data_IF_139218426084
#
_entry.id   IF_139218426084
#
_cell.length_a   1.000
_cell.length_b   1.000
_cell.length_c   1.000
_cell.angle_alpha   90.00
_cell.angle_beta   90.00
_cell.angle_gamma   90.00
#
_symmetry.space_group_name_H-M   'P 1'
#
loop_
_entity.id
_entity.type
_entity.pdbx_description
1 polymer ?
#
# COMPACT_ATOMS: atom_id res chain seq x y z
N UNK A 1 -9.61 -5.23 -5.19
CA UNK A 1 -9.68 -3.95 -4.21
C UNK A 1 -9.47 -2.81 -5.35
N UNK A 2 -10.47 -1.89 -4.80
CA UNK A 2 -10.50 -0.62 -5.49
C UNK A 2 -9.52 0.35 -4.97
N UNK A 3 -9.01 1.27 -5.17
CA UNK A 3 -7.98 2.36 -5.63
C UNK A 3 -7.92 2.77 -3.86
N UNK A 4 -6.98 2.91 -3.28
CA UNK A 4 -7.01 3.98 -1.70
C UNK A 4 -7.52 4.80 -1.30
N UNK A 5 -8.18 5.62 -0.68
CA UNK A 5 -8.74 6.93 -0.66
C UNK A 5 -7.81 7.74 -0.60
N UNK A 6 -6.81 7.54 0.08
CA UNK A 6 -5.25 7.88 0.60
C UNK A 6 -4.32 7.08 0.69
N UNK A 7 -2.81 7.55 0.38
CA UNK A 7 -1.72 6.41 0.50
C UNK A 7 -0.67 7.48 1.23
N UNK A 8 -0.28 7.36 2.36
CA UNK A 8 0.73 7.97 3.34
C UNK A 8 2.00 7.29 3.41
N UNK A 9 2.91 7.64 3.14
CA UNK A 9 4.30 7.15 3.18
C UNK A 9 4.84 8.06 4.20
N UNK A 10 5.23 7.61 5.30
CA UNK A 10 6.41 8.63 6.26
C UNK A 10 7.45 7.21 6.14
N UNK A 11 8.72 8.15 6.81
CA UNK A 11 10.31 7.39 6.83
C UNK A 11 10.42 7.79 7.98
N UNK A 12 11.51 6.76 8.96
CA UNK A 12 11.68 7.02 9.74
C UNK A 12 12.06 5.25 10.74
N UNK A 13 12.25 5.00 11.93
CA UNK A 13 12.51 4.19 12.60
C UNK A 13 10.98 3.84 13.26
N UNK A 14 10.58 2.44 12.76
CA UNK A 14 8.86 2.83 13.25
C UNK A 14 9.00 2.36 14.85
N UNK A 15 8.61 2.71 15.71
CA UNK A 15 8.61 2.77 17.07
C UNK A 15 6.88 2.72 17.77
N UNK A 16 7.13 1.46 18.74
CA UNK A 16 5.66 0.83 19.14
C UNK A 16 5.73 2.10 20.14
N UNK A 17 4.05 2.16 20.23
CA UNK A 17 3.63 2.46 21.56
C UNK A 17 3.64 2.00 22.77
N UNK A 18 4.28 2.37 23.85
CA UNK A 18 5.30 1.99 25.17
C UNK A 18 4.28 1.36 25.73
N UNK A 19 4.44 0.72 26.95
CA UNK A 19 3.85 0.49 27.95
C UNK A 19 4.10 2.09 29.22
N UNK A 20 2.97 2.55 29.27
CA UNK A 20 3.55 3.40 30.62
C UNK A 20 4.04 2.77 31.59
N UNK A 21 5.17 3.38 31.91
CA UNK A 21 5.95 3.18 33.13
C UNK A 21 5.43 3.89 34.36
N UNK A 22 5.27 3.13 35.96
CA UNK A 22 5.04 5.08 36.63
C UNK A 22 5.99 5.09 37.01
N UNK A 23 6.53 5.98 37.45
CA UNK A 23 7.50 7.59 37.96
C UNK A 23 7.63 7.83 39.36
N UNK A 24 6.39 7.46 39.88
CA UNK A 24 5.98 7.72 41.26
C UNK A 24 4.85 8.92 41.06
N UNK A 25 4.19 9.48 42.39
CA UNK A 25 3.32 10.46 42.33
C UNK A 25 2.46 10.67 40.88
N UNK A 26 1.80 9.09 40.75
CA UNK A 26 0.75 9.63 39.83
C UNK A 26 1.68 9.86 38.37
N UNK A 27 3.05 9.78 37.96
CA UNK A 27 3.43 10.51 36.55
C UNK A 27 3.31 9.22 35.89
N UNK A 28 2.89 9.30 34.65
CA UNK A 28 3.23 8.18 33.79
C UNK A 28 4.34 8.38 32.74
N UNK A 29 5.06 7.68 32.34
CA UNK A 29 5.86 8.05 31.34
C UNK A 29 6.39 6.99 30.17
N UNK A 30 5.98 7.49 29.01
CA UNK A 30 6.17 6.35 27.87
C UNK A 30 7.72 5.73 28.07
N UNK A 31 7.47 4.84 27.60
CA UNK A 31 8.87 3.51 28.00
C UNK A 31 9.87 3.67 26.18
N UNK A 32 9.07 3.91 25.48
CA UNK A 32 10.00 4.15 23.89
C UNK A 32 10.34 5.32 24.01
N UNK A 33 11.75 5.90 24.06
CA UNK A 33 12.40 7.17 23.65
C UNK A 33 11.60 7.42 22.14
N UNK A 34 11.91 6.53 21.10
CA UNK A 34 11.80 6.81 19.76
C UNK A 34 10.09 6.67 19.39
N UNK A 35 9.09 6.59 19.87
CA UNK A 35 7.54 6.41 20.13
C UNK A 35 7.50 8.15 19.60
N UNK A 36 7.68 9.12 20.44
CA UNK A 36 7.64 10.57 19.52
C UNK A 36 8.04 10.97 18.85
N UNK A 37 9.26 10.92 18.22
CA UNK A 37 10.04 10.95 16.77
C UNK A 37 9.18 10.08 15.74
N UNK A 38 8.81 8.88 16.22
CA UNK A 38 8.13 8.22 14.85
C UNK A 38 7.09 8.60 15.22
N UNK A 39 6.08 9.39 15.78
CA UNK A 39 4.83 10.02 15.27
C UNK A 39 4.70 11.21 14.79
N UNK A 40 5.53 11.95 15.28
CA UNK A 40 6.04 13.41 14.43
C UNK A 40 6.10 13.11 12.81
N UNK A 41 7.02 11.76 12.74
CA UNK A 41 7.19 11.75 11.14
C UNK A 41 6.12 11.23 10.48
N UNK A 42 5.39 10.32 11.28
CA UNK A 42 3.81 9.73 10.46
C UNK A 42 2.71 11.54 10.58
N UNK A 43 2.48 11.98 11.25
CA UNK A 43 1.91 13.13 11.33
C UNK A 43 2.65 14.03 10.45
N UNK A 44 3.61 14.40 9.99
CA UNK A 44 4.47 15.42 8.94
C UNK A 44 4.01 14.43 7.36
N UNK A 45 4.20 13.63 7.28
CA UNK A 45 3.77 12.85 6.40
C UNK A 45 2.31 12.79 5.88
N UNK A 46 1.60 12.30 7.08
CA UNK A 46 0.15 12.55 6.61
C UNK A 46 -0.24 13.86 6.40
N UNK A 47 -0.12 15.40 7.03
CA UNK A 47 -0.17 16.69 6.87
C UNK A 47 0.18 16.69 5.52
N UNK A 48 1.26 16.09 4.90
CA UNK A 48 1.32 16.96 3.48
C UNK A 48 0.69 16.28 2.52
N UNK A 49 -0.22 15.04 2.73
CA UNK A 49 -1.22 14.53 1.80
C UNK A 49 -2.87 15.26 1.57
N UNK A 50 -3.00 16.11 2.85
CA UNK A 50 -4.40 17.10 2.90
C UNK A 50 -4.43 18.00 1.74
N UNK A 51 -5.50 17.52 0.74
CA UNK A 51 -5.71 18.83 0.01
C UNK A 51 -6.11 20.05 0.55
N UNK A 52 -6.15 21.15 0.42
CA UNK A 52 -6.75 22.70 0.32
C UNK A 52 -8.65 22.23 1.28
N UNK A 53 -8.70 22.88 2.28
CA UNK A 53 -10.33 22.46 2.75
C UNK A 53 -10.46 20.90 3.10
N UNK A 54 -9.58 20.34 3.51
CA UNK A 54 -9.31 19.09 4.33
C UNK A 54 -10.52 18.95 4.56
N UNK A 55 -11.30 17.85 5.10
CA UNK A 55 -12.00 17.46 6.65
C UNK A 55 -11.57 16.56 6.91
N UNK A 56 -11.22 15.42 8.10
CA UNK A 56 -10.97 14.17 8.94
C UNK A 56 -12.14 13.38 8.18
N UNK A 57 -11.45 12.91 7.69
CA UNK A 57 -12.75 11.44 7.39
C UNK A 57 -13.67 10.73 8.42
N UNK A 58 -15.01 10.44 7.91
CA UNK A 58 -16.01 10.27 9.15
C UNK A 58 -16.90 8.84 8.74
N UNK A 59 -15.64 7.87 8.21
CA UNK A 59 -17.01 6.78 8.06
C UNK A 59 -16.44 5.43 8.30
N UNK A 60 -16.51 4.06 8.17
CA UNK A 60 -15.84 3.08 8.36
C UNK A 60 -14.86 2.91 8.01
N UNK A 61 -13.56 2.71 7.80
CA UNK A 61 -12.29 2.62 6.97
C UNK A 61 -11.71 0.84 6.87
N UNK A 62 -10.74 1.00 6.31
CA UNK A 62 -10.30 -0.37 5.71
C UNK A 62 -8.52 0.33 5.76
N UNK A 63 -7.78 -0.50 6.40
CA UNK A 63 -6.39 -0.06 6.60
C UNK A 63 -5.30 -0.87 6.65
N UNK A 64 -4.55 -0.95 5.82
CA UNK A 64 -3.48 -1.34 5.17
C UNK A 64 -2.02 -0.52 6.30
N UNK A 65 -1.20 -1.11 6.75
CA UNK A 65 0.38 -0.72 7.37
C UNK A 65 1.04 -1.52 7.26
N UNK A 66 2.47 -1.06 6.00
CA UNK A 66 3.16 -2.48 5.91
C UNK A 66 4.76 -1.53 6.30
N UNK A 67 5.08 -1.78 7.81
CA UNK A 67 6.16 -1.17 8.44
C UNK A 67 7.49 -2.21 7.90
N UNK A 68 8.75 -0.83 7.74
CA UNK A 68 9.60 -1.19 6.59
C UNK A 68 10.75 -1.28 7.81
N UNK A 69 11.76 -2.36 8.00
CA UNK A 69 12.77 -2.58 9.14
C UNK A 69 14.12 -2.71 8.21
N UNK A 70 15.70 -1.23 8.54
CA UNK A 70 16.60 -2.19 8.26
C UNK A 70 16.70 -3.45 8.38
N UNK A 71 17.55 -4.55 7.64
CA UNK A 71 17.85 -5.62 7.68
C UNK A 71 19.46 -5.59 8.26
N UNK A 72 19.59 -6.48 9.34
CA UNK A 72 20.32 -6.53 10.71
C UNK A 72 22.18 -6.91 9.73
N UNK A 73 22.72 -6.42 9.91
CA UNK A 73 24.07 -6.76 9.36
C UNK A 73 24.62 -8.21 9.40
N UNK A 74 23.98 -8.74 10.01
CA UNK A 74 24.21 -9.84 10.69
C UNK A 74 23.29 -10.90 10.02
N UNK A 75 22.75 -10.51 9.15
CA UNK A 75 21.73 -11.32 8.11
C UNK A 75 22.46 -11.43 6.58
N UNK A 76 23.60 -10.65 6.88
CA UNK A 76 24.46 -11.19 5.54
C UNK A 76 25.32 -11.95 5.62
N UNK A 77 26.58 -12.20 4.54
CA UNK A 77 27.18 -13.13 4.70
C UNK A 77 28.50 -12.06 4.97
N UNK A 78 29.70 -12.13 5.03
CA UNK A 78 30.89 -11.40 5.11
C UNK A 78 32.29 -11.57 4.53
N UNK A 79 33.08 -10.74 4.46
CA UNK A 79 34.32 -10.40 3.10
C UNK A 79 33.23 -10.19 1.67
N UNK A 80 34.34 -10.92 1.16
CA UNK A 80 33.77 -10.55 -0.92
C UNK A 80 32.20 -10.77 -1.03
N UNK A 81 31.30 -11.32 0.15
CA UNK A 81 29.78 -11.94 -0.13
C UNK A 81 29.01 -10.84 0.58
N UNK A 82 29.55 -9.85 1.35
CA UNK A 82 28.68 -9.25 2.09
C UNK A 82 27.74 -9.09 1.60
N UNK A 83 27.39 -8.65 0.31
CA UNK A 83 26.09 -7.99 -0.39
C UNK A 83 24.93 -9.42 -0.25
N UNK A 84 24.99 -10.29 0.06
CA UNK A 84 24.09 -11.56 -0.15
C UNK A 84 23.89 -12.53 1.24
N UNK A 85 22.77 -12.29 1.44
CA UNK A 85 21.62 -12.89 2.66
C UNK A 85 22.98 -14.23 2.85
N UNK A 86 22.32 -14.33 4.32
CA UNK A 86 22.40 -16.06 4.80
C UNK A 86 21.44 -17.16 4.75
N UNK A 87 22.00 -18.29 4.52
CA UNK A 87 20.40 -19.10 4.33
C UNK A 87 19.64 -19.32 5.13
N UNK A 88 20.05 -19.35 6.43
CA UNK A 88 19.34 -18.88 7.77
C UNK A 88 18.60 -17.29 8.02
N UNK A 89 19.12 -16.80 7.09
CA UNK A 89 18.40 -15.13 6.96
C UNK A 89 16.98 -15.56 7.28
N UNK A 90 15.99 -14.48 8.14
CA UNK A 90 14.81 -14.55 8.07
C UNK A 90 14.11 -13.59 6.92
N UNK A 91 13.31 -13.99 6.62
CA UNK A 91 12.53 -13.24 5.42
C UNK A 91 11.69 -11.85 5.67
N UNK A 92 10.72 -12.65 7.07
CA UNK A 92 10.20 -11.15 7.81
C UNK A 92 10.86 -10.68 9.47
N UNK A 93 10.99 -9.66 9.74
CA UNK A 93 11.45 -8.90 10.62
C UNK A 93 10.78 -9.98 12.41
N UNK A 94 10.42 -11.06 12.28
CA UNK A 94 10.12 -11.57 13.61
C UNK A 94 10.11 -11.67 15.13
N UNK A 95 11.18 -9.64 15.31
CA UNK A 95 11.39 -9.47 16.48
C UNK A 95 10.42 -8.15 16.93
N UNK A 96 11.14 -7.81 18.09
CA UNK A 96 10.50 -6.52 19.12
C UNK A 96 11.00 -5.33 18.01
N UNK A 97 9.99 -4.57 17.69
CA UNK A 97 8.17 -4.45 18.35
C UNK A 97 7.63 -5.20 17.73
N UNK A 98 6.28 -5.14 18.65
CA UNK A 98 4.64 -6.03 17.95
C UNK A 98 4.40 -5.09 17.45
N UNK A 99 4.13 -5.82 16.15
CA UNK A 99 3.36 -5.50 15.40
C UNK A 99 1.92 -4.42 15.31
N UNK A 100 1.13 -4.68 16.42
CA UNK A 100 0.00 -3.99 17.12
C UNK A 100 0.25 -2.85 17.89
N UNK A 101 1.59 -2.77 18.43
CA UNK A 101 1.99 -1.45 18.68
C UNK A 101 2.62 -0.50 18.09
N UNK A 102 3.08 -1.33 17.00
CA UNK A 102 3.26 -0.35 15.95
C UNK A 102 2.18 0.64 15.51
N UNK A 103 1.08 -0.45 14.83
CA UNK A 103 -0.26 -0.07 14.70
C UNK A 103 -1.04 1.38 15.69
N UNK A 104 -0.95 1.03 16.37
CA UNK A 104 -1.01 1.75 17.52
C UNK A 104 -0.51 3.31 17.66
N UNK A 105 0.59 3.23 17.75
CA UNK A 105 1.37 5.00 17.83
C UNK A 105 1.15 5.19 16.26
N UNK A 106 1.04 4.48 15.47
CA UNK A 106 0.69 4.77 13.94
C UNK A 106 -0.81 5.58 13.97
N UNK A 107 -1.68 4.99 14.26
CA UNK A 107 -3.08 5.74 14.51
C UNK A 107 -2.91 6.65 15.37
N UNK A 108 -2.72 6.73 16.75
CA UNK A 108 -2.57 7.84 17.35
C UNK A 108 -2.05 9.28 16.46
N UNK A 109 -1.11 8.98 15.66
CA UNK A 109 -0.79 9.89 15.03
C UNK A 109 -1.22 10.48 13.93
N UNK A 110 -2.06 9.20 13.17
CA UNK A 110 -3.19 9.75 12.40
C UNK A 110 -4.37 10.54 12.61
N UNK A 111 -4.47 10.12 13.93
CA UNK A 111 -5.44 10.91 14.83
C UNK A 111 -5.28 12.07 15.22
N UNK A 112 -3.93 12.96 15.22
CA UNK A 112 -3.31 14.20 15.88
C UNK A 112 -3.18 14.83 13.96
N UNK A 113 -3.07 14.12 13.31
CA UNK A 113 -2.85 14.91 12.05
C UNK A 113 -4.70 15.12 11.44
N UNK A 114 -5.33 14.74 11.92
CA UNK A 114 -6.82 14.88 11.50
C UNK A 114 -7.07 14.17 10.50
N UNK A 115 -6.55 12.94 10.18
CA UNK A 115 -6.95 12.15 8.88
C UNK A 115 -8.05 11.73 8.67
N UNK A 116 -8.47 10.95 9.86
CA UNK A 116 -9.72 10.42 10.71
C UNK A 116 -10.19 11.71 11.90
N UNK A 117 -12.29 11.30 11.85
CA UNK A 117 -12.33 12.00 12.84
C UNK A 117 -11.63 11.17 14.51
N UNK A 118 -11.75 10.12 14.23
CA UNK A 118 -11.70 9.22 15.50
C UNK A 118 -11.01 7.61 14.84
N UNK A 119 -9.69 6.72 15.70
CA UNK A 119 -9.64 5.89 15.22
C UNK A 119 -10.64 4.75 15.04
N UNK A 120 -11.38 5.03 16.00
CA UNK A 120 -12.92 3.90 16.10
C UNK A 120 -13.25 3.85 14.98
N UNK A 121 -13.26 4.70 13.91
CA UNK A 121 -13.35 4.56 12.26
C UNK A 121 -12.83 3.54 11.70
N UNK A 122 -11.63 3.00 11.91
CA UNK A 122 -10.98 1.87 11.59
C UNK A 122 -11.33 0.26 12.08
N UNK A 123 -11.99 -0.02 11.42
CA UNK A 123 -13.45 -1.40 11.33
C UNK A 123 -12.21 -3.03 10.94
N UNK A 124 -11.24 -2.27 9.94
CA UNK A 124 -10.62 -3.66 9.68
C UNK A 124 -9.02 -2.92 9.19
N UNK A 125 -8.41 -4.46 9.26
CA UNK A 125 -6.88 -4.16 8.52
C UNK A 125 -6.81 -5.39 7.60
N UNK A 126 -5.86 -4.64 6.45
CA UNK A 126 -5.83 -5.81 5.20
C UNK A 126 -4.48 -5.22 5.24
N UNK A 127 -3.38 -6.43 4.57
CA UNK A 127 -2.23 -6.80 4.13
C UNK A 127 -1.14 -5.74 4.80
N UNK A 128 -1.61 -6.13 6.45
CA UNK A 128 -0.77 -5.19 7.32
C UNK A 128 0.34 -6.26 8.11
N UNK A 129 1.55 -5.56 7.95
CA UNK A 129 2.67 -6.02 8.64
C UNK A 129 3.82 -5.73 8.66
N UNK A 130 5.14 -6.33 8.82
CA UNK A 130 6.38 -6.20 9.18
C UNK A 130 7.18 -6.64 7.69
N UNK A 131 8.15 -5.70 7.24
CA UNK A 131 9.18 -5.82 6.27
C UNK A 131 10.36 -5.53 6.63
N UNK A 132 11.40 -6.35 5.16
CA UNK A 132 12.18 -5.87 5.22
C UNK A 132 12.75 -5.36 3.90
N UNK A 133 13.75 -4.37 3.42
CA UNK A 133 13.62 -3.82 2.18
C UNK A 133 13.28 -4.87 0.84
N UNK A 134 12.84 -4.77 0.05
CA UNK A 134 12.24 -5.56 -0.98
C UNK A 134 11.59 -7.07 -0.44
N UNK A 135 11.19 -7.09 0.84
CA UNK A 135 10.52 -8.42 1.61
C UNK A 135 9.22 -8.16 1.44
N UNK A 136 8.26 -7.41 0.64
CA UNK A 136 7.16 -7.24 0.53
C UNK A 136 6.96 -5.94 -0.62
N UNK A 137 5.71 -6.29 -1.33
CA UNK A 137 5.12 -5.09 -2.57
C UNK A 137 5.24 -3.76 -1.99
N UNK A 138 5.02 -3.49 -0.84
CA UNK A 138 4.77 -2.23 0.18
C UNK A 138 5.99 -1.85 0.64
N UNK A 139 6.54 -2.64 0.81
CA UNK A 139 8.03 -2.28 1.76
C UNK A 139 8.82 -1.39 0.70
N UNK A 140 9.27 -0.61 2.14
CA UNK A 140 10.11 0.91 1.33
C UNK A 140 11.67 0.15 1.40
N UNK A 141 12.54 1.04 0.54
CA UNK A 141 13.93 1.17 0.45
C UNK A 141 14.53 1.30 1.79
N UNK A 142 14.39 2.09 2.79
CA UNK A 142 14.45 2.39 4.21
C UNK A 142 13.88 2.60 5.07
N UNK A 143 13.71 2.53 6.57
CA UNK A 143 12.78 2.37 7.49
C UNK A 143 11.85 3.38 7.54
N UNK A 144 10.25 2.80 8.12
CA UNK A 144 9.32 4.03 7.34
C UNK A 144 8.08 2.70 7.41
N UNK A 145 6.89 3.17 7.27
CA UNK A 145 5.95 3.02 6.65
C UNK A 145 4.79 2.71 5.31
N UNK A 146 4.40 2.46 5.08
CA UNK A 146 3.09 2.62 3.84
C UNK A 146 1.76 2.04 4.48
N UNK A 147 1.30 3.33 4.34
CA UNK A 147 0.00 3.63 5.30
C UNK A 147 -1.17 3.28 4.07
N UNK A 148 -2.40 2.72 3.76
CA UNK A 148 -3.36 2.84 2.09
C UNK A 148 -4.30 3.20 3.48
N UNK A 149 -5.27 4.00 3.22
CA UNK A 149 -6.92 3.82 3.49
C UNK A 149 -8.30 3.90 2.48
N UNK A 150 -8.63 3.22 2.73
CA UNK A 150 -10.18 3.37 1.84
C UNK A 150 -11.34 3.24 2.94
N UNK A 151 -12.19 3.37 2.76
CA UNK A 151 -13.75 3.32 2.68
C UNK A 151 -14.14 2.21 2.79
N UNK A 152 -14.77 1.46 3.85
CA UNK A 152 -15.56 0.23 4.08
C UNK A 152 -16.38 -0.04 2.52
N UNK A 153 -16.53 -0.71 1.66
CA UNK A 153 -17.28 -0.66 0.54
C UNK A 153 -19.15 -1.08 0.84
N UNK A 154 -18.86 -2.06 2.01
CA UNK A 154 -20.43 -2.41 2.57
C UNK A 154 -20.57 -0.99 3.66
N UNK A 155 -19.94 -0.26 4.03
CA UNK A 155 -20.34 0.67 5.18
C UNK A 155 -21.79 0.90 5.63
N UNK A 156 -22.78 0.75 4.93
CA UNK A 156 -24.12 0.54 4.83
C UNK A 156 -24.87 -0.47 4.42
N UNK A 157 -25.95 -1.22 4.80
CA UNK A 157 -27.21 -1.99 4.41
C UNK A 157 -28.00 -1.48 3.72
N UNK A 158 -28.04 -0.25 3.09
CA UNK A 158 -29.32 0.24 2.88
C UNK A 158 -28.57 1.21 1.54
N UNK A 159 -29.99 1.16 0.72
CA UNK A 159 -29.45 1.24 -0.74
C UNK A 159 -29.68 2.93 -1.31
N UNK A 160 -29.83 3.94 -0.12
CA UNK A 160 -30.56 4.77 -0.36
C UNK A 160 -28.61 6.13 0.11
N UNK A 161 -28.52 5.85 -1.11
CA UNK A 161 -27.44 7.21 -1.02
C UNK A 161 -27.94 8.77 -1.77
N UNK A 162 -28.04 9.61 -0.90
CA UNK A 162 -28.50 10.96 -1.06
C UNK A 162 -27.28 11.42 -1.89
N UNK A 163 -27.98 12.25 -3.37
CA UNK A 163 -27.43 12.55 -3.87
C UNK A 163 -26.96 14.24 -3.45
N UNK A 164 -27.34 14.89 -2.17
CA UNK A 164 -26.89 16.30 -1.80
C UNK A 164 -25.57 16.10 -0.96
N UNK A 165 -25.03 15.24 -0.48
CA UNK A 165 -23.75 15.75 0.26
C UNK A 165 -23.73 15.94 1.62
N UNK A 166 -25.11 15.21 2.21
CA UNK A 166 -25.74 15.39 3.43
C UNK A 166 -25.65 14.02 4.11
N UNK A 167 -25.72 14.28 6.00
CA UNK A 167 -25.60 13.17 6.13
C UNK A 167 -26.87 11.96 5.96
N UNK A 168 -25.85 10.77 5.86
CA UNK A 168 -27.10 9.62 5.65
C UNK A 168 -28.03 9.30 6.77
N UNK A 169 -29.12 9.82 6.41
CA UNK A 169 -30.27 9.48 7.24
C UNK A 169 -30.44 8.16 8.29
N UNK A 170 -30.29 7.25 7.86
CA UNK A 170 -29.85 5.76 7.87
C UNK A 170 -28.95 5.29 8.58
N UNK A 171 -27.40 5.53 8.36
CA UNK A 171 -26.55 5.10 9.53
C UNK A 171 -25.84 6.53 10.09
N UNK A 172 -26.59 7.93 9.41
CA UNK A 172 -25.88 9.05 10.26
C UNK A 172 -24.43 9.37 10.11
N UNK A 173 -23.47 9.26 8.83
CA UNK A 173 -22.29 9.29 8.43
C UNK A 173 -22.81 10.09 7.20
N UNK A 174 -21.22 11.31 7.24
CA UNK A 174 -22.02 12.61 6.33
C UNK A 174 -20.90 12.24 4.85
N UNK A 175 -20.11 11.21 4.83
CA UNK A 175 -19.41 10.79 3.68
C UNK A 175 -19.42 9.29 3.67
N UNK A 176 -20.71 8.78 2.69
CA UNK A 176 -20.13 7.46 1.79
C UNK A 176 -19.59 8.13 0.65
N UNK A 177 -18.33 7.02 0.19
CA UNK A 177 -18.05 7.82 -1.38
C UNK A 177 -19.41 7.00 -1.89
N UNK A 178 -19.61 7.84 -2.73
CA UNK A 178 -21.05 7.64 -3.81
C UNK A 178 -19.44 6.61 -4.76
N UNK A 179 -20.47 5.61 -4.24
CA UNK A 179 -19.30 4.51 -5.25
C UNK A 179 -18.97 4.92 -6.90
N UNK A 180 -17.83 5.21 -6.99
CA UNK A 180 -17.50 6.14 -8.55
C UNK A 180 -17.64 4.80 -9.22
N UNK A 181 -18.94 5.01 -9.88
CA UNK A 181 -18.96 4.91 -11.07
C UNK A 181 -18.12 5.19 -12.23
N UNK A 182 -17.26 4.30 -12.97
CA UNK A 182 -16.23 4.70 -13.86
C UNK A 182 -15.63 6.32 -13.89
N UNK A 183 -14.49 6.34 -13.01
CA UNK A 183 -13.85 7.56 -13.27
C UNK A 183 -14.55 8.41 -14.32
N UNK A 184 -15.23 9.75 -13.78
CA UNK A 184 -15.65 10.47 -14.84
C UNK A 184 -14.37 11.34 -15.20
N UNK A 185 -13.21 11.01 -16.11
CA UNK A 185 -12.14 11.89 -16.38
C UNK A 185 -12.89 13.12 -16.50
N UNK A 186 -12.09 14.39 -16.26
CA UNK A 186 -12.78 15.59 -16.57
C UNK A 186 -12.08 15.73 -18.08
N UNK A 187 -12.72 16.03 -19.23
CA UNK A 187 -12.93 16.35 -20.52
C UNK A 187 -12.16 17.48 -20.78
N UNK A 188 -11.04 17.56 -20.61
CA UNK A 188 -10.26 19.10 -21.33
C UNK A 188 -8.58 18.44 -20.63
N UNK A 189 -8.07 18.16 -21.32
CA UNK A 189 -7.20 18.03 -22.67
C UNK A 189 -6.90 17.36 -23.69
N UNK A 190 -7.40 17.81 -24.59
CA UNK A 190 -7.24 17.30 -26.00
C UNK A 190 -6.39 18.12 -26.83
N UNK A 191 -5.02 17.62 -26.82
CA UNK A 191 -4.22 18.30 -28.14
C UNK A 191 -2.66 17.68 -27.85
N UNK A 192 -3.14 15.95 -28.28
CA UNK A 192 -2.04 15.43 -28.44
C UNK A 192 -1.65 15.11 -29.90
N UNK A 193 -0.63 15.53 -30.41
CA UNK A 193 -0.47 15.28 -31.63
C UNK A 193 -0.50 14.12 -32.29
N UNK A 194 -1.15 14.04 -33.25
CA UNK A 194 -1.60 12.31 -33.98
C UNK A 194 -0.18 11.67 -34.07
N UNK A 195 0.61 10.87 -33.56
CA UNK A 195 1.27 10.13 -34.19
C UNK A 195 0.88 9.33 -35.30
N UNK A 196 1.86 9.24 -36.43
CA UNK A 196 1.60 8.42 -37.82
C UNK A 196 1.26 7.23 -37.45
N UNK A 197 0.86 6.17 -38.28
CA UNK A 197 0.36 5.07 -38.32
C UNK A 197 1.62 4.11 -38.34
N UNK A 198 1.67 3.18 -37.83
CA UNK A 198 3.29 2.06 -38.13
C UNK A 198 2.20 1.50 -39.35
N UNK A 199 3.52 1.86 -40.23
CA UNK A 199 3.73 0.74 -41.61
C UNK A 199 3.08 -0.65 -41.36
N UNK A 200 2.10 -1.24 -41.70
CA UNK A 200 1.97 -2.75 -41.98
C UNK A 200 2.49 -2.95 -43.31
N UNK A 201 4.11 -3.91 -43.08
CA UNK A 201 3.95 -4.47 -43.73
C UNK A 201 3.69 -5.59 -44.23
N UNK A 202 3.08 -5.85 -45.22
CA UNK A 202 2.56 -6.87 -45.64
C UNK A 202 2.99 -8.38 -45.93
N UNK A 203 2.83 -9.23 -44.43
CA UNK A 203 3.03 -10.95 -45.20
C UNK A 203 2.57 -11.26 -46.06
N UNK A 204 3.44 -11.29 -47.33
CA UNK A 204 3.40 -12.08 -48.69
C UNK A 204 4.05 -13.39 -48.44
N UNK A 205 2.40 -14.72 -48.32
CA UNK A 205 2.32 -15.70 -48.72
C UNK A 205 2.51 -16.49 -50.02
N UNK A 206 3.58 -17.08 -49.73
CA UNK A 206 4.29 -17.68 -51.50
C UNK A 206 3.46 -18.81 -51.19
N UNK A 207 2.77 -19.13 -52.77
CA UNK A 207 1.74 -20.03 -53.26
C UNK A 207 3.20 -21.50 -53.20
N UNK A 208 2.86 -22.69 -52.88
CA UNK A 208 3.18 -23.65 -53.03
C UNK A 208 2.80 -24.01 -54.14
N UNK A 209 3.14 -24.02 -55.93
CA UNK A 209 2.52 -25.02 -56.93
C UNK A 209 3.90 -25.69 -57.63
N UNK A 210 3.80 -26.63 -57.54
CA UNK A 210 5.21 -27.16 -58.54
C UNK A 210 5.38 -28.35 -57.59
N UNK A 211 4.69 -29.68 -57.70
CA UNK A 211 5.44 -30.84 -57.60
C UNK A 211 6.09 -31.30 -59.14
N UNK A 212 7.60 -31.82 -59.24
CA UNK A 212 7.60 -33.36 -59.62
C UNK A 212 8.15 -33.91 -58.87
N UNK A 213 7.70 -35.17 -58.75
CA UNK A 213 8.20 -36.80 -58.78
C UNK A 213 9.69 -36.44 -58.64
N UNK A 214 10.70 -37.89 -57.59
CA UNK A 214 11.30 -39.05 -57.61
C UNK A 214 11.11 -40.22 -56.79
N UNK A 215 10.74 -41.19 -57.67
CA UNK A 215 10.94 -42.80 -56.88
C UNK A 215 10.96 -42.85 -55.34
N UNK A 216 9.79 -43.72 -55.10
CA UNK A 216 10.20 -45.17 -53.95
C UNK A 216 10.48 -46.14 -55.07
N UNK A 217 11.85 -46.66 -55.45
CA UNK A 217 12.32 -48.41 -55.25
C UNK A 217 12.73 -48.89 -54.23
N UNK A 218 11.91 -49.48 -53.28
CA UNK A 218 12.75 -50.30 -52.39
C UNK A 218 13.94 -51.35 -53.04
N UNK A 219 14.87 -51.74 -51.75
CA UNK A 219 15.40 -53.17 -51.95
C UNK A 219 16.56 -53.21 -50.64
N UNK A 220 16.92 -52.93 -49.85
CA UNK A 220 17.36 -54.47 -49.56
C UNK A 220 19.06 -54.65 -48.66
N UNK A 221 18.76 -55.43 -47.89
CA UNK A 221 20.21 -56.02 -47.60
C UNK A 221 21.53 -56.04 -47.83
N UNK A 222 22.34 -55.50 -46.71
CA UNK A 222 23.33 -56.41 -45.94
C UNK A 222 24.22 -56.06 -45.37
#
# INVERSE_FOLDING_TARGET
>A
MTAPLLTITAYGLPAPQGSKRHVGRGVMVESSKNVKPWREAVKAAALDMRPSGWRPIDAPLVVSMVFTFARPKGHYRTGRNAHLLRDAAPVRPATVPDLSKLIRSTEDALTDAGIWRDDCLVVRYTDTGKAYPAGDELALTSPGVVIRIWPLADACAHEWHGADGGRCPGCGWDSHPIPAGPAVIPAEITAVPKMPAPLVVPYQGGRHTGTPTIDLLGQEAS
#
